data_IF_593867783644
#
_entry.id   IF_593867783644
#
_cell.length_a   1.000
_cell.length_b   1.000
_cell.length_c   1.000
_cell.angle_alpha   90.00
_cell.angle_beta   90.00
_cell.angle_gamma   90.00
#
_symmetry.space_group_name_H-M   'P 1'
#
loop_
_entity.id
_entity.type
_entity.pdbx_description
1 polymer ?
#
# COMPACT_ATOMS: atom_id res chain seq x y z
N UNK A 1 30.39 4.94 9.35
CA UNK A 1 29.76 3.93 9.23
C UNK A 1 28.86 4.72 8.37
N UNK A 2 28.33 4.79 7.50
CA UNK A 2 27.32 5.93 6.35
C UNK A 2 26.34 4.72 5.97
N UNK A 3 25.27 4.55 6.82
CA UNK A 3 24.18 3.71 6.59
C UNK A 3 23.59 4.09 5.32
N UNK A 4 23.75 3.33 4.46
CA UNK A 4 23.02 3.71 3.02
C UNK A 4 21.47 3.76 3.51
N UNK A 5 20.79 5.02 2.91
CA UNK A 5 19.74 5.09 3.41
C UNK A 5 18.81 4.22 2.37
N UNK A 6 18.26 3.17 3.12
CA UNK A 6 17.82 1.74 2.82
C UNK A 6 16.79 2.11 1.47
N UNK A 7 17.68 1.09 0.44
CA UNK A 7 16.90 1.23 -0.87
C UNK A 7 15.22 1.66 -0.84
N UNK A 8 15.28 2.78 -1.76
CA UNK A 8 13.79 3.21 -1.37
C UNK A 8 12.76 2.34 -2.37
N UNK A 9 13.46 1.25 -3.41
CA UNK A 9 12.12 0.41 -4.13
C UNK A 9 12.88 -1.12 -3.12
N UNK A 10 13.52 -0.96 -2.60
CA UNK A 10 13.58 -2.00 -1.44
C UNK A 10 12.99 -2.38 -0.39
N UNK A 11 12.44 -0.92 0.24
CA UNK A 11 11.64 -0.80 0.93
C UNK A 11 9.79 -0.94 0.86
N UNK A 12 9.56 -0.63 -0.59
CA UNK A 12 8.42 -1.12 -1.61
C UNK A 12 8.24 -2.51 -1.54
N UNK A 13 9.32 -3.77 -1.96
CA UNK A 13 9.25 -4.71 -2.28
C UNK A 13 8.85 -5.48 -0.96
N UNK A 14 9.42 -4.92 -0.02
CA UNK A 14 9.24 -5.61 1.55
C UNK A 14 7.63 -5.46 1.87
N UNK A 15 6.98 -4.47 1.79
CA UNK A 15 5.94 -4.59 2.11
C UNK A 15 4.57 -5.43 1.90
N UNK A 16 3.72 -5.80 3.00
CA UNK A 16 2.67 -7.03 2.78
C UNK A 16 1.95 -6.74 1.77
N UNK A 17 1.58 -5.39 1.46
CA UNK A 17 0.43 -5.02 0.15
C UNK A 17 1.39 -4.84 -0.75
N UNK A 18 2.57 -5.26 -1.22
CA UNK A 18 3.41 -5.05 -2.58
C UNK A 18 2.61 -5.35 -3.81
N UNK A 19 2.18 -6.85 -3.35
CA UNK A 19 0.99 -7.58 -4.58
C UNK A 19 -0.12 -6.38 -5.09
N UNK A 20 -0.62 -5.96 -3.53
CA UNK A 20 -2.17 -5.31 -4.01
C UNK A 20 -1.16 -3.61 -4.71
N UNK A 21 -0.36 -3.10 -3.90
CA UNK A 21 0.52 -1.99 -4.68
C UNK A 21 0.86 -1.98 -6.13
N UNK A 22 1.54 -2.99 -6.40
CA UNK A 22 2.14 -4.12 -7.85
C UNK A 22 0.86 -3.80 -8.95
N UNK A 23 -0.17 -4.60 -8.37
CA UNK A 23 -1.78 -4.64 -9.01
C UNK A 23 -2.55 -3.27 -9.59
N UNK A 24 -2.51 -2.12 -8.60
CA UNK A 24 -2.73 -0.67 -8.67
C UNK A 24 -1.85 0.15 -9.86
N UNK A 25 -0.42 -0.42 -9.53
CA UNK A 25 0.61 0.49 -10.41
C UNK A 25 0.51 -0.14 -11.82
N UNK A 26 -0.02 -0.95 -12.17
CA UNK A 26 -0.66 -2.10 -13.35
C UNK A 26 -1.57 -1.50 -14.24
N UNK A 27 -2.73 -1.26 -13.28
CA UNK A 27 -3.77 -0.78 -13.58
C UNK A 27 -3.61 0.69 -14.19
N UNK A 28 -2.95 1.47 -13.16
CA UNK A 28 -2.92 2.67 -13.90
C UNK A 28 -1.82 2.78 -14.83
N UNK A 29 -0.81 2.06 -15.28
CA UNK A 29 0.12 1.79 -16.26
C UNK A 29 -0.87 1.83 -17.48
N UNK A 30 -1.09 0.59 -17.35
CA UNK A 30 -2.49 0.07 -18.36
C UNK A 30 -3.48 1.52 -18.83
N UNK A 31 -3.96 2.16 -17.76
CA UNK A 31 -5.03 3.28 -18.09
C UNK A 31 -4.62 4.22 -19.15
N UNK A 32 -3.11 4.57 -19.39
CA UNK A 32 -2.60 5.18 -20.54
C UNK A 32 -2.31 4.85 -22.02
N UNK A 33 -3.23 3.80 -21.97
CA UNK A 33 -2.99 2.61 -23.43
C UNK A 33 -5.10 2.58 -24.12
N UNK A 34 -5.30 2.52 -22.43
CA UNK A 34 -7.37 2.36 -22.94
C UNK A 34 -7.83 3.24 -23.60
N UNK A 35 -7.28 4.23 -24.24
CA UNK A 35 -7.64 5.16 -24.79
C UNK A 35 -9.22 6.19 -23.99
N UNK A 36 -10.52 5.98 -24.61
CA UNK A 36 -11.47 6.91 -23.73
C UNK A 36 -11.98 6.56 -22.20
N UNK A 37 -11.37 4.99 -22.04
CA UNK A 37 -11.51 4.39 -20.67
C UNK A 37 -10.73 4.66 -19.87
N UNK A 38 -9.50 5.34 -20.28
CA UNK A 38 -8.10 5.54 -19.98
C UNK A 38 -8.47 6.06 -18.83
N UNK A 39 -8.97 7.08 -18.08
CA UNK A 39 -9.20 7.85 -16.83
C UNK A 39 -9.80 6.95 -15.57
N UNK A 40 -10.49 5.93 -16.39
CA UNK A 40 -10.92 5.01 -15.28
C UNK A 40 -9.67 4.10 -14.95
N UNK A 41 -9.32 3.37 -15.86
CA UNK A 41 -8.07 2.81 -15.44
C UNK A 41 -7.20 3.48 -14.69
N UNK A 42 -6.53 4.93 -14.89
CA UNK A 42 -5.56 5.49 -14.29
C UNK A 42 -6.39 5.90 -12.86
N UNK A 43 -7.64 6.45 -12.47
CA UNK A 43 -8.34 6.40 -11.36
C UNK A 43 -8.43 5.74 -10.47
N UNK A 44 -8.59 3.58 -11.29
CA UNK A 44 -9.07 3.19 -10.00
C UNK A 44 -7.45 2.60 -9.84
N UNK A 45 -6.76 2.66 -10.49
CA UNK A 45 -5.02 2.07 -10.24
C UNK A 45 -4.46 3.09 -9.26
N UNK A 46 -4.82 4.46 -9.36
CA UNK A 46 -3.95 5.64 -8.51
C UNK A 46 -4.97 4.88 -6.64
N UNK A 47 -5.93 4.64 -7.11
CA UNK A 47 -7.05 5.06 -5.82
C UNK A 47 -6.60 3.32 -5.32
N UNK A 48 -6.36 2.14 -5.99
CA UNK A 48 -6.07 1.15 -5.22
C UNK A 48 -4.37 1.26 -4.76
N UNK A 49 -3.20 1.75 -5.47
CA UNK A 49 -2.18 1.93 -4.91
C UNK A 49 -2.40 2.78 -3.08
N UNK A 50 -3.00 4.48 -3.66
CA UNK A 50 -3.31 4.68 -2.23
C UNK A 50 -4.15 3.91 -1.16
N UNK A 51 -4.75 3.18 -1.50
CA UNK A 51 -5.56 2.36 -0.51
C UNK A 51 -4.61 1.40 0.47
N UNK A 52 -3.61 0.67 -0.65
CA UNK A 52 -2.74 -0.42 -0.33
C UNK A 52 -1.66 0.44 0.56
N UNK A 53 -1.52 1.43 0.53
CA UNK A 53 -0.39 2.10 1.00
C UNK A 53 -0.99 2.54 2.26
N UNK A 54 -2.07 2.95 2.64
CA UNK A 54 -2.67 3.94 3.82
C UNK A 54 -3.00 2.53 4.43
N UNK A 55 -3.08 1.61 3.98
CA UNK A 55 -3.33 -0.12 4.83
C UNK A 55 -2.52 -0.13 5.91
N UNK A 56 -1.16 0.11 5.45
CA UNK A 56 0.18 -0.27 6.22
C UNK A 56 0.54 0.76 6.91
N UNK A 57 0.33 2.28 6.46
CA UNK A 57 0.60 3.54 6.56
C UNK A 57 1.02 3.71 7.93
N UNK A 58 0.07 2.98 9.55
CA UNK A 58 0.25 3.50 10.14
C UNK A 58 1.63 2.54 10.99
N UNK A 59 2.05 1.44 10.15
CA UNK A 59 3.02 0.76 10.92
C UNK A 59 4.61 1.05 10.40
N UNK A 60 4.64 1.48 9.11
CA UNK A 60 5.66 2.64 8.56
C UNK A 60 6.36 3.27 10.01
N UNK A 61 8.01 3.37 9.42
CA UNK A 61 8.92 4.69 10.45
C UNK A 61 9.21 5.81 9.22
N UNK A 62 8.55 7.02 9.59
CA UNK A 62 8.44 8.46 8.81
C UNK A 62 10.14 9.19 8.19
N UNK A 63 11.21 8.31 8.75
CA UNK A 63 12.25 9.14 9.13
C UNK A 63 13.09 8.81 7.36
N UNK A 64 12.92 7.82 6.85
CA UNK A 64 13.29 7.91 5.28
C UNK A 64 12.38 8.92 4.42
N UNK A 65 11.05 9.20 5.19
CA UNK A 65 10.46 9.70 3.77
C UNK A 65 10.35 10.84 2.84
N UNK A 66 11.20 11.80 3.80
CA UNK A 66 11.60 12.81 3.12
C UNK A 66 12.13 12.13 1.74
N UNK A 67 13.77 11.68 1.74
CA UNK A 67 14.62 11.20 1.06
C UNK A 67 13.60 10.45 -0.23
N UNK A 68 12.45 9.69 -0.07
CA UNK A 68 11.88 8.91 -0.70
C UNK A 68 10.86 9.57 -1.12
N UNK A 69 10.53 10.67 -0.97
CA UNK A 69 9.37 11.38 -1.61
C UNK A 69 9.95 12.41 -2.69
N UNK A 70 11.43 12.84 -2.32
CA UNK A 70 11.99 13.49 -3.24
C UNK A 70 12.64 12.56 -4.80
N UNK A 71 13.15 11.52 -4.17
CA UNK A 71 13.72 10.60 -5.06
C UNK A 71 12.30 10.03 -6.31
N UNK A 72 10.95 10.00 -5.62
CA UNK A 72 9.59 9.40 -6.19
C UNK A 72 9.56 10.82 -6.87
N UNK A 73 9.31 11.89 -6.80
CA UNK A 73 9.10 13.05 -7.06
C UNK A 73 10.04 13.17 -8.22
N UNK A 74 11.03 13.15 -8.22
CA UNK A 74 12.24 13.27 -9.16
C UNK A 74 12.21 12.38 -10.88
N UNK A 75 11.85 10.88 -10.62
CA UNK A 75 11.35 9.94 -11.34
C UNK A 75 10.37 10.32 -12.17
N UNK A 76 9.14 10.69 -11.19
CA UNK A 76 7.79 11.21 -11.96
C UNK A 76 8.01 12.59 -12.65
N UNK A 77 9.07 13.26 -12.50
CA UNK A 77 9.40 14.69 -13.30
C UNK A 77 10.13 14.33 -14.21
N UNK A 78 11.18 12.88 -14.27
CA UNK A 78 12.31 12.83 -15.37
C UNK A 78 10.62 11.95 -16.37
N UNK A 79 9.95 11.17 -15.72
CA UNK A 79 9.10 10.30 -16.22
C UNK A 79 8.32 11.43 -17.60
N UNK A 80 7.83 12.52 -16.92
CA UNK A 80 7.08 13.56 -17.16
C UNK A 80 8.07 14.47 -18.72
N UNK A 81 9.13 14.53 -18.70
CA UNK A 81 10.09 14.97 -19.40
C UNK A 81 10.56 13.82 -20.52
N UNK A 82 10.22 12.42 -20.06
CA UNK A 82 10.18 11.35 -21.21
C UNK A 82 9.10 10.80 -21.71
N UNK A 83 8.04 11.34 -21.57
CA UNK A 83 6.80 10.92 -22.51
C UNK A 83 6.69 11.20 -23.48
N UNK A 84 7.75 11.83 -24.47
CA UNK A 84 8.05 11.63 -25.78
C UNK A 84 8.34 10.23 -26.26
N UNK A 85 9.40 9.41 -25.26
CA UNK A 85 9.44 8.25 -25.62
C UNK A 85 8.29 6.79 -25.04
N UNK A 86 7.69 6.28 -26.43
CA UNK A 86 6.36 5.65 -25.48
C UNK A 86 6.89 4.54 -24.75
N UNK A 87 6.14 4.34 -23.30
CA UNK A 87 6.43 3.36 -22.67
C UNK A 87 7.31 3.63 -21.59
N UNK A 88 8.23 4.03 -22.05
CA UNK A 88 9.16 4.66 -20.75
C UNK A 88 8.86 5.60 -20.14
N UNK A 89 8.15 6.86 -20.53
CA UNK A 89 7.75 8.11 -19.63
C UNK A 89 6.47 7.76 -19.02
N UNK A 90 6.01 7.10 -18.88
CA UNK A 90 4.86 6.34 -18.79
C UNK A 90 4.51 5.28 -17.26
N UNK A 91 6.08 4.82 -17.78
CA UNK A 91 6.16 4.20 -16.77
C UNK A 91 6.84 4.41 -15.61
N UNK A 92 7.87 5.39 -15.64
CA UNK A 92 8.42 6.04 -14.20
C UNK A 92 7.16 7.19 -14.01
N UNK A 93 6.65 7.63 -14.52
CA UNK A 93 5.37 8.21 -13.68
C UNK A 93 4.99 7.64 -12.94
N UNK A 94 4.47 6.30 -13.72
CA UNK A 94 3.74 5.44 -12.44
C UNK A 94 4.77 4.77 -11.44
N UNK A 95 5.86 4.83 -11.58
CA UNK A 95 6.58 4.32 -10.76
C UNK A 95 6.95 5.39 -9.43
N UNK A 96 7.37 6.91 -10.10
CA UNK A 96 7.57 7.67 -9.24
C UNK A 96 6.35 8.12 -8.76
N UNK A 97 5.18 7.80 -9.07
CA UNK A 97 3.89 8.06 -8.36
C UNK A 97 3.59 7.00 -7.46
N UNK A 98 3.96 5.58 -7.13
CA UNK A 98 3.52 4.61 -6.72
C UNK A 98 4.52 5.42 -5.31
N UNK A 99 6.08 5.78 -5.88
CA UNK A 99 6.95 5.95 -4.33
C UNK A 99 6.45 7.26 -3.86
N UNK A 100 6.02 8.47 -4.58
CA UNK A 100 5.36 9.65 -3.16
C UNK A 100 4.06 8.98 -2.66
N UNK A 101 3.44 8.47 -3.35
CA UNK A 101 1.80 7.79 -2.94
C UNK A 101 2.69 6.95 -1.51
N UNK A 102 4.09 5.66 -1.53
CA UNK A 102 3.97 5.46 -0.44
C UNK A 102 4.48 5.94 0.61
N UNK A 103 5.20 7.05 0.55
CA UNK A 103 6.08 7.98 1.81
C UNK A 103 5.18 8.96 1.78
N UNK A 104 4.09 9.32 0.94
CA UNK A 104 3.42 10.77 1.57
C UNK A 104 2.07 10.37 2.23
N UNK A 105 1.36 8.90 2.14
CA UNK A 105 0.27 8.75 2.77
C UNK A 105 0.51 8.08 3.88
N UNK A 106 1.76 7.74 4.66
CA UNK A 106 2.12 7.49 6.13
C UNK A 106 2.82 8.74 6.60
N UNK A 107 3.49 9.80 5.56
CA UNK A 107 3.77 11.19 6.11
C UNK A 107 2.44 11.78 6.51
N UNK A 108 1.43 12.01 5.66
CA UNK A 108 0.24 12.83 6.24
C UNK A 108 -0.96 12.28 6.96
N UNK A 109 -0.92 10.78 6.96
CA UNK A 109 -1.61 9.57 8.09
C UNK A 109 -0.89 10.13 9.53
N UNK A 110 0.44 10.25 9.76
CA UNK A 110 1.28 10.15 10.48
C UNK A 110 1.31 11.95 11.36
N UNK A 111 1.83 12.84 10.50
CA UNK A 111 2.35 14.02 10.90
C UNK A 111 0.43 15.30 10.77
N UNK A 112 -0.09 14.60 10.14
CA UNK A 112 -1.49 15.35 10.19
C UNK A 112 -2.15 14.68 11.59
N UNK A 113 -2.44 15.53 12.57
CA UNK A 113 -3.35 15.10 13.99
C UNK A 113 -4.51 14.84 13.47
N UNK A 114 -4.74 14.09 13.02
CA UNK A 114 -6.07 13.30 12.53
C UNK A 114 -6.81 12.18 13.18
N UNK A 115 -7.61 13.23 14.34
CA UNK A 115 -8.39 12.12 15.50
C UNK A 115 -8.82 10.40 14.75
N UNK A 116 -8.96 10.50 13.02
CA UNK A 116 -9.43 9.20 12.54
C UNK A 116 -8.83 8.35 12.99
N UNK A 117 -7.22 8.22 13.47
CA UNK A 117 -6.51 7.40 13.34
C UNK A 117 -6.70 6.24 14.67
N UNK A 118 -7.63 7.06 15.68
CA UNK A 118 -8.26 5.79 16.48
C UNK A 118 -9.31 4.89 15.73
N UNK A 119 -9.80 5.16 14.87
CA UNK A 119 -11.04 4.44 14.19
C UNK A 119 -10.28 3.46 13.13
N UNK A 120 -9.02 4.44 12.32
CA UNK A 120 -8.57 3.01 11.56
C UNK A 120 -8.14 2.08 12.46
N UNK A 121 -7.16 2.24 13.37
CA UNK A 121 -7.10 1.42 14.43
C UNK A 121 -7.98 0.24 15.02
N UNK A 122 -9.00 0.99 15.42
CA UNK A 122 -10.44 -0.16 15.43
C UNK A 122 -10.87 -0.89 14.27
N UNK A 123 -10.82 -0.76 13.32
CA UNK A 123 -10.67 -1.52 11.84
C UNK A 123 -9.92 -2.21 11.83
N UNK A 124 -8.59 -1.72 11.63
CA UNK A 124 -7.42 -2.99 11.63
C UNK A 124 -7.01 -3.85 12.66
N UNK A 125 -7.73 -3.47 13.82
CA UNK A 125 -8.10 -4.43 14.96
C UNK A 125 -9.10 -5.75 14.77
N UNK A 126 -10.12 -4.72 14.14
CA UNK A 126 -11.64 -5.67 13.76
C UNK A 126 -11.13 -6.65 12.47
N UNK A 127 -10.29 -6.50 11.70
CA UNK A 127 -9.87 -6.84 10.42
C UNK A 127 -8.85 -7.88 10.98
N UNK A 128 -8.14 -7.85 11.80
CA UNK A 128 -7.05 -8.65 12.42
C UNK A 128 -7.68 -10.17 13.54
N UNK A 129 -8.75 -9.66 14.43
CA UNK A 129 -9.82 -10.74 15.07
C UNK A 129 -10.85 -11.65 14.17
N UNK A 130 -11.31 -10.38 12.99
CA UNK A 130 -11.81 -11.33 11.61
C UNK A 130 -10.86 -12.75 11.33
N UNK A 131 -9.94 -12.88 11.02
CA UNK A 131 -8.98 -13.56 10.81
C UNK A 131 -8.83 -14.77 11.77
N UNK A 132 -9.12 -14.64 13.25
CA UNK A 132 -8.70 -15.53 14.17
C UNK A 132 -10.30 -16.34 14.55
N UNK A 133 -11.48 -15.60 14.10
CA UNK A 133 -12.66 -16.46 14.43
C UNK A 133 -13.09 -17.29 13.24
N UNK A 134 -12.48 -17.50 12.20
CA UNK A 134 -12.92 -18.91 11.57
C UNK A 134 -12.28 -20.43 11.09
N UNK A 135 -11.77 -20.72 12.54
CA UNK A 135 -11.11 -22.06 12.88
C UNK A 135 -11.62 -22.74 13.84
N UNK A 136 -13.19 -22.61 14.35
CA UNK A 136 -13.62 -23.09 15.49
C UNK A 136 -14.82 -22.94 15.40
N UNK A 137 -15.81 -23.54 14.75
CA UNK A 137 -17.31 -23.89 14.81
C UNK A 137 -17.46 -25.57 14.45
N UNK A 138 -18.29 -26.31 15.23
CA UNK A 138 -18.89 -28.07 14.93
C UNK A 138 -17.76 -29.03 14.85
N UNK A 139 -17.76 -29.57 16.08
CA UNK A 139 -19.43 -30.17 16.57
C UNK A 139 -19.26 -30.68 18.26
N UNK A 140 -20.50 -30.77 18.80
CA UNK A 140 -20.54 -30.84 20.13
C UNK A 140 -20.70 -32.15 20.24
N UNK A 141 -20.33 -32.83 21.74
CA UNK A 141 -21.27 -33.45 22.44
C UNK A 141 -20.32 -33.93 23.87
N UNK A 142 -20.86 -33.38 25.15
CA UNK A 142 -21.19 -34.06 26.67
C UNK A 142 -22.22 -35.28 26.40
N UNK A 143 -21.24 -36.13 26.41
CA UNK A 143 -22.58 -37.36 27.37
C UNK A 143 -21.75 -37.72 28.10
N UNK A 144 -22.03 -37.76 29.66
CA UNK A 144 -22.02 -38.64 30.86
C UNK A 144 -20.67 -39.00 31.14
N UNK A 145 -20.62 -38.33 32.23
CA UNK A 145 -20.65 -39.23 33.73
C UNK A 145 -19.49 -40.47 33.73
N UNK A 146 -18.37 -40.57 34.20
CA UNK A 146 -18.41 -40.50 36.08
C UNK A 146 -18.66 -41.99 36.87
N UNK A 147 -16.96 -42.00 37.58
CA UNK A 147 -16.95 -42.75 38.40
C UNK A 147 -17.42 -44.49 38.04
N UNK A 148 -16.82 -45.85 38.76
CA UNK A 148 -15.67 -46.24 39.53
C UNK A 148 -16.01 -47.35 39.46
N UNK A 149 -14.39 -48.02 39.71
CA UNK A 149 -14.31 -49.34 40.43
C UNK A 149 -14.38 -50.91 39.28
#
# INVERSE_FOLDING_TARGET
MIEEPKNVLEQIGDDPNYLLILAGAIIWYVGFYIGILGGLFQSTGFALVCFATALNAVRRAVEAAWPGLLIGGLVQVIGFYLTWIPFIGNLLIVVGGVAILYFAIPLAIQRGELPIITHLQKLLESQKKAGKKQSTTKSPKDTENNESS
#
